data_IF_924121367302
#
_entry.id   IF_924121367302
#
_cell.length_a   1.000
_cell.length_b   1.000
_cell.length_c   1.000
_cell.angle_alpha   90.00
_cell.angle_beta   90.00
_cell.angle_gamma   90.00
#
_symmetry.space_group_name_H-M   'P 1'
#
loop_
_entity.id
_entity.type
_entity.pdbx_description
1 polymer ?
#
# COMPACT_ATOMS: atom_id res chain seq x y z
N UNK A 1 -67.87 -57.40 3.64
CA UNK A 1 -68.71 -56.29 4.68
C UNK A 1 -68.78 -54.79 3.91
N UNK A 2 -69.96 -54.31 3.94
CA UNK A 2 -69.94 -53.25 3.60
C UNK A 2 -68.78 -51.49 4.89
N UNK A 3 -68.85 -50.46 4.24
CA UNK A 3 -69.25 -49.26 5.07
C UNK A 3 -67.53 -48.87 5.27
N UNK A 4 -67.91 -47.73 4.72
CA UNK A 4 -68.22 -45.70 4.52
C UNK A 4 -67.41 -44.91 3.51
N UNK A 5 -67.05 -44.79 2.81
CA UNK A 5 -67.62 -43.01 2.46
C UNK A 5 -67.77 -41.66 3.84
N UNK A 6 -67.91 -40.58 3.49
CA UNK A 6 -68.22 -39.25 4.27
C UNK A 6 -66.66 -38.89 4.71
N UNK A 7 -66.18 -37.37 5.16
CA UNK A 7 -66.68 -36.29 4.12
C UNK A 7 -66.29 -35.16 4.76
N UNK A 8 -65.63 -34.24 4.01
CA UNK A 8 -66.19 -32.66 4.09
C UNK A 8 -65.07 -31.83 4.98
N UNK A 9 -64.29 -30.98 4.51
CA UNK A 9 -64.59 -29.87 4.50
C UNK A 9 -63.57 -29.16 6.03
N UNK A 10 -62.69 -28.16 5.89
CA UNK A 10 -62.20 -26.79 5.43
C UNK A 10 -61.04 -26.50 6.19
N UNK A 11 -60.64 -25.60 5.01
CA UNK A 11 -59.49 -24.53 5.12
C UNK A 11 -58.73 -23.98 6.43
N UNK A 12 -57.74 -23.52 6.27
CA UNK A 12 -56.72 -22.48 6.88
C UNK A 12 -56.26 -22.63 8.31
N UNK A 13 -54.82 -23.21 8.39
CA UNK A 13 -53.78 -22.30 9.09
C UNK A 13 -52.64 -22.18 8.68
N UNK A 14 -52.39 -20.85 7.74
CA UNK A 14 -51.14 -20.57 7.53
C UNK A 14 -50.61 -20.28 8.80
N UNK A 15 -49.40 -20.98 9.55
CA UNK A 15 -48.37 -20.52 10.38
C UNK A 15 -46.97 -20.49 9.76
N UNK A 16 -47.15 -19.35 9.53
CA UNK A 16 -45.07 -18.79 8.77
C UNK A 16 -44.36 -19.30 9.86
N UNK A 17 -43.59 -20.70 9.49
CA UNK A 17 -42.24 -20.84 9.94
C UNK A 17 -41.01 -21.00 8.63
N UNK A 18 -40.76 -19.71 8.56
CA UNK A 18 -39.49 -19.20 8.05
C UNK A 18 -38.43 -20.54 8.43
N UNK A 19 -37.58 -21.75 7.71
CA UNK A 19 -36.42 -22.35 7.69
C UNK A 19 -35.72 -21.27 6.98
N UNK A 20 -34.78 -20.35 7.77
CA UNK A 20 -33.08 -20.27 7.40
C UNK A 20 -32.29 -21.71 7.68
N UNK A 21 -31.89 -21.52 6.42
CA UNK A 21 -31.29 -23.47 6.32
C UNK A 21 -30.60 -23.72 4.87
N UNK A 22 -29.78 -22.16 4.38
CA UNK A 22 -29.10 -22.80 3.43
C UNK A 22 -27.92 -23.60 3.53
N UNK A 23 -28.67 -24.61 3.69
CA UNK A 23 -27.46 -25.80 3.16
C UNK A 23 -26.95 -25.93 2.08
N UNK A 24 -25.95 -25.28 0.96
CA UNK A 24 -25.31 -25.46 0.51
C UNK A 24 -24.38 -26.78 -0.15
N UNK A 25 -25.35 -28.26 0.42
CA UNK A 25 -24.29 -29.11 0.18
C UNK A 25 -24.12 -29.26 -1.55
N UNK A 26 -22.60 -28.75 -1.70
CA UNK A 26 -22.64 -29.05 -2.81
C UNK A 26 -22.60 -30.72 -3.28
N UNK A 27 -23.74 -30.79 -4.29
CA UNK A 27 -24.05 -32.28 -4.79
C UNK A 27 -23.62 -31.98 -6.23
N UNK A 28 -22.59 -32.65 -6.07
CA UNK A 28 -21.87 -32.81 -7.89
C UNK A 28 -23.49 -33.68 -8.36
N UNK A 29 -23.53 -32.96 -9.32
CA UNK A 29 -25.07 -33.01 -10.57
C UNK A 29 -24.34 -32.93 -12.08
N UNK A 30 -24.90 -33.62 -12.66
CA UNK A 30 -24.48 -34.34 -14.20
C UNK A 30 -24.40 -33.45 -15.08
N UNK A 31 -23.14 -33.67 -15.77
CA UNK A 31 -23.10 -32.56 -17.21
C UNK A 31 -23.91 -32.51 -18.35
N UNK A 32 -24.91 -32.53 -17.80
CA UNK A 32 -25.83 -31.99 -19.30
C UNK A 32 -26.41 -30.77 -19.01
N UNK A 33 -26.44 -29.61 -18.90
CA UNK A 33 -27.19 -28.58 -18.86
C UNK A 33 -26.05 -27.14 -19.02
N UNK A 34 -25.73 -26.89 -20.38
CA UNK A 34 -25.32 -25.64 -21.16
C UNK A 34 -24.98 -25.14 -20.22
N UNK A 35 -23.80 -24.52 -19.23
CA UNK A 35 -23.15 -22.93 -18.43
C UNK A 35 -22.69 -22.41 -20.14
N UNK A 36 -23.76 -21.19 -20.11
CA UNK A 36 -23.25 -20.37 -21.59
C UNK A 36 -21.65 -19.99 -21.32
N UNK A 37 -21.44 -20.11 -23.02
CA UNK A 37 -20.14 -19.48 -23.11
C UNK A 37 -19.72 -18.37 -22.56
N UNK A 38 -20.51 -17.40 -22.56
CA UNK A 38 -20.64 -16.09 -22.06
C UNK A 38 -20.69 -15.79 -20.61
N UNK A 39 -20.72 -16.94 -19.67
CA UNK A 39 -20.38 -16.61 -18.35
C UNK A 39 -19.38 -17.27 -18.08
N UNK A 40 -18.42 -18.05 -18.76
CA UNK A 40 -17.12 -18.81 -18.44
C UNK A 40 -16.44 -17.25 -19.13
N UNK A 41 -16.52 -16.73 -20.21
CA UNK A 41 -15.58 -15.73 -20.80
C UNK A 41 -15.99 -14.27 -20.12
N UNK A 42 -16.91 -13.91 -19.14
CA UNK A 42 -17.23 -13.07 -18.10
C UNK A 42 -16.26 -13.10 -17.01
N UNK A 43 -16.45 -14.78 -16.45
CA UNK A 43 -15.72 -14.90 -15.21
C UNK A 43 -13.77 -14.84 -15.33
N UNK A 44 -13.60 -15.69 -16.68
CA UNK A 44 -12.06 -15.25 -16.99
C UNK A 44 -11.41 -13.92 -17.45
N UNK A 45 -12.50 -12.76 -18.13
CA UNK A 45 -12.04 -11.92 -17.82
C UNK A 45 -12.26 -10.95 -16.88
N UNK A 46 -12.73 -11.27 -15.85
CA UNK A 46 -12.54 -10.20 -14.55
C UNK A 46 -11.02 -11.04 -13.71
N UNK A 47 -10.71 -11.85 -13.82
CA UNK A 47 -9.51 -12.84 -13.40
C UNK A 47 -8.30 -11.94 -14.00
N UNK A 48 -8.33 -11.80 -15.48
CA UNK A 48 -7.10 -10.71 -15.83
C UNK A 48 -6.89 -9.46 -15.39
N UNK A 49 -8.41 -8.73 -15.00
CA UNK A 49 -8.31 -7.24 -15.33
C UNK A 49 -8.01 -6.84 -13.84
N UNK A 50 -8.28 -7.65 -12.79
CA UNK A 50 -7.98 -7.93 -11.19
C UNK A 50 -6.76 -7.85 -11.31
N UNK A 51 -5.92 -8.79 -11.41
CA UNK A 51 -4.36 -9.35 -11.54
C UNK A 51 -3.81 -8.10 -12.15
N UNK A 52 -4.23 -7.12 -13.24
CA UNK A 52 -3.44 -6.02 -13.66
C UNK A 52 -3.91 -4.78 -12.43
N UNK A 53 -4.77 -4.31 -11.73
CA UNK A 53 -5.26 -3.34 -10.87
C UNK A 53 -4.13 -3.74 -9.72
N UNK A 54 -4.33 -5.06 -8.89
CA UNK A 54 -3.31 -5.42 -8.01
C UNK A 54 -2.13 -5.59 -8.28
N UNK A 55 -1.70 -5.26 -9.64
CA UNK A 55 -0.09 -5.39 -9.63
C UNK A 55 0.35 -3.71 -9.63
N UNK A 56 -0.66 -3.23 -10.30
CA UNK A 56 -0.50 -1.93 -9.93
C UNK A 56 -0.25 -1.18 -8.78
N UNK A 57 -1.81 -1.21 -7.94
CA UNK A 57 -1.70 -1.11 -6.50
C UNK A 57 -0.15 -1.34 -6.07
N UNK A 58 0.26 -2.54 -6.09
CA UNK A 58 1.53 -3.40 -5.05
C UNK A 58 2.83 -1.86 -5.82
N UNK A 59 2.75 -1.63 -7.16
CA UNK A 59 3.80 -1.27 -7.73
C UNK A 59 3.66 0.21 -6.87
N UNK A 60 2.60 1.04 -7.24
CA UNK A 60 2.20 2.43 -6.33
C UNK A 60 2.98 2.35 -5.23
N UNK A 61 2.49 1.38 -4.24
CA UNK A 61 3.11 0.95 -2.87
C UNK A 61 4.14 0.97 -2.51
N UNK A 62 5.32 0.68 -3.77
CA UNK A 62 6.14 0.38 -3.84
C UNK A 62 7.17 1.53 -4.35
N UNK A 63 6.68 2.42 -5.25
CA UNK A 63 7.33 3.80 -5.55
C UNK A 63 7.02 4.99 -4.74
N UNK A 64 5.76 4.83 -4.00
CA UNK A 64 5.28 5.92 -2.59
C UNK A 64 6.53 5.58 -1.35
N UNK A 65 6.39 4.07 -0.97
CA UNK A 65 6.81 3.80 0.38
C UNK A 65 8.47 3.67 0.42
N UNK A 66 9.18 3.38 -1.38
CA UNK A 66 10.76 2.86 -1.10
C UNK A 66 10.90 3.55 -2.37
N UNK A 67 10.59 4.29 -2.99
CA UNK A 67 10.97 5.32 -4.49
C UNK A 67 11.83 4.33 -5.67
N UNK A 68 11.26 3.27 -6.17
CA UNK A 68 11.13 1.99 -6.79
C UNK A 68 10.05 1.10 -7.19
N UNK A 69 10.22 0.67 -8.22
CA UNK A 69 8.90 -0.75 -7.97
C UNK A 69 9.57 -1.63 -7.68
N UNK A 70 8.20 -2.66 -7.66
CA UNK A 70 8.61 -4.28 -6.60
C UNK A 70 9.08 -4.57 -7.98
N UNK A 71 10.62 -5.62 -7.42
CA UNK A 71 11.08 -6.58 -7.75
C UNK A 71 9.93 -8.01 -7.97
N UNK A 72 10.08 -8.85 -8.73
CA UNK A 72 9.56 -10.08 -8.99
C UNK A 72 9.03 -11.09 -7.97
N UNK A 73 9.95 -11.01 -7.20
CA UNK A 73 9.94 -12.08 -5.89
C UNK A 73 8.87 -11.14 -5.08
N UNK A 74 9.26 -9.36 -4.99
CA UNK A 74 8.12 -8.71 -4.13
C UNK A 74 6.45 -8.67 -4.63
N UNK A 75 6.22 -8.62 -5.93
CA UNK A 75 5.25 -8.50 -6.60
C UNK A 75 4.80 -9.91 -6.14
N UNK A 76 5.36 -10.82 -6.42
CA UNK A 76 4.92 -12.49 -6.27
C UNK A 76 4.69 -13.03 -4.48
N UNK A 77 5.35 -12.35 -3.73
CA UNK A 77 4.87 -12.10 -2.32
C UNK A 77 3.48 -11.44 -2.15
N UNK A 78 3.63 -10.53 -2.79
CA UNK A 78 2.26 -9.42 -2.30
C UNK A 78 1.09 -9.84 -2.94
N UNK A 79 1.20 -10.43 -4.43
CA UNK A 79 0.06 -11.25 -4.90
C UNK A 79 -0.28 -12.69 -4.52
N UNK A 80 0.44 -12.81 -3.57
CA UNK A 80 0.06 -14.24 -2.93
C UNK A 80 -0.56 -14.40 -1.65
N UNK A 81 -0.19 -12.92 -0.84
CA UNK A 81 -0.84 -12.25 0.20
C UNK A 81 -2.46 -11.82 -0.23
N UNK A 82 -2.71 -11.49 -1.00
CA UNK A 82 -3.74 -10.65 -2.05
C UNK A 82 -4.79 -11.51 -2.17
N UNK A 83 -4.10 -12.62 -2.89
CA UNK A 83 -5.13 -13.76 -2.88
C UNK A 83 -5.44 -14.77 -1.73
N UNK A 84 -5.14 -13.89 -0.25
CA UNK A 84 -5.24 -14.57 0.78
C UNK A 84 -5.95 -14.09 1.81
N UNK A 85 -6.51 -13.38 0.87
CA UNK A 85 -7.31 -11.99 1.83
C UNK A 85 -6.46 -10.93 2.38
N UNK A 86 -5.34 -10.82 2.07
CA UNK A 86 -4.42 -9.59 2.57
C UNK A 86 -5.34 -8.55 2.06
N UNK A 87 -5.25 -7.32 3.31
CA UNK A 87 -5.63 -5.86 2.70
C UNK A 87 -4.41 -5.10 1.78
N UNK A 88 -4.53 -4.36 1.05
CA UNK A 88 -3.32 -3.25 0.37
C UNK A 88 -2.94 -2.35 1.77
N UNK A 89 -4.16 -1.89 2.51
CA UNK A 89 -3.16 -1.20 3.56
C UNK A 89 -2.65 -2.17 4.14
N UNK A 90 -2.58 -3.21 4.69
CA UNK A 90 -1.41 -3.86 5.60
C UNK A 90 -0.48 -4.37 4.73
N UNK A 91 -0.22 -4.49 3.46
CA UNK A 91 0.91 -4.46 2.37
C UNK A 91 1.65 -3.67 2.82
N UNK A 92 0.56 -2.16 2.81
CA UNK A 92 1.43 -1.40 2.65
C UNK A 92 2.13 -0.93 4.23
N UNK A 93 1.17 -1.53 5.10
CA UNK A 93 1.70 -1.23 6.82
C UNK A 93 3.58 -2.43 6.87
N UNK A 94 3.60 -3.59 6.13
CA UNK A 94 4.62 -4.34 6.30
C UNK A 94 5.75 -3.98 5.63
N UNK A 95 5.22 -3.30 4.40
CA UNK A 95 6.18 -2.18 3.66
C UNK A 95 6.89 -1.25 4.32
N UNK A 96 6.30 -0.40 4.79
CA UNK A 96 6.59 0.41 5.72
C UNK A 96 7.52 0.31 6.72
N UNK A 97 6.91 -1.01 7.49
CA UNK A 97 8.10 -1.24 8.81
C UNK A 97 8.69 -2.37 8.45
N UNK A 98 9.48 -2.15 6.92
CA UNK A 98 10.49 -3.43 6.67
C UNK A 98 12.25 -2.61 7.45
N UNK A 99 13.08 -3.29 6.96
CA UNK A 99 14.63 -2.83 6.84
C UNK A 99 14.44 -1.55 5.54
N UNK A 100 13.93 -2.22 4.61
CA UNK A 100 14.15 -1.03 3.49
C UNK A 100 13.98 -0.05 3.60
N UNK A 101 12.83 0.08 4.19
CA UNK A 101 12.15 1.60 4.18
C UNK A 101 12.50 2.68 5.63
N UNK A 102 13.39 1.46 6.41
CA UNK A 102 14.23 2.41 7.36
C UNK A 102 15.64 2.95 6.65
N UNK A 103 16.14 1.99 5.49
CA UNK A 103 17.34 2.53 4.79
C UNK A 103 16.82 3.81 4.19
N UNK A 104 15.61 4.11 3.64
CA UNK A 104 14.87 5.18 2.87
C UNK A 104 14.66 6.52 3.21
N UNK A 105 14.36 6.55 4.92
CA UNK A 105 14.06 7.08 5.80
C UNK A 105 15.47 7.86 6.35
N UNK A 106 16.28 6.74 6.68
CA UNK A 106 17.76 7.19 7.09
C UNK A 106 18.39 8.35 5.84
N UNK A 107 18.50 7.80 4.53
CA UNK A 107 19.06 8.61 3.44
C UNK A 107 18.31 9.61 3.42
N UNK A 108 16.95 9.92 3.50
CA UNK A 108 16.33 11.06 3.69
C UNK A 108 16.91 12.16 4.62
N UNK A 109 17.14 11.26 5.51
CA UNK A 109 17.40 12.64 6.95
C UNK A 109 18.75 12.72 6.65
N UNK A 110 20.07 11.99 5.95
CA UNK A 110 21.02 11.99 5.41
C UNK A 110 21.55 13.68 5.17
N UNK A 111 20.18 13.44 3.60
CA UNK A 111 20.02 14.47 2.78
C UNK A 111 19.66 15.58 3.01
N UNK A 112 18.72 15.81 3.98
CA UNK A 112 18.34 16.50 4.45
C UNK A 112 19.26 17.59 5.64
N UNK A 113 18.91 16.81 6.98
CA UNK A 113 19.66 16.83 8.02
C UNK A 113 21.00 17.07 8.49
N UNK A 114 21.68 15.95 7.28
CA UNK A 114 23.05 15.93 7.62
C UNK A 114 23.63 14.66 8.97
N UNK A 115 22.77 14.29 9.06
CA UNK A 115 22.85 13.12 10.18
C UNK A 115 21.82 11.76 10.15
N UNK A 116 21.61 10.97 10.96
CA UNK A 116 21.37 9.67 10.86
C UNK A 116 19.81 10.18 11.49
N UNK A 117 18.87 8.49 11.09
CA UNK A 117 17.67 8.71 11.73
C UNK A 117 17.85 8.61 13.37
N UNK A 118 16.87 9.02 14.16
CA UNK A 118 17.16 8.50 15.47
C UNK A 118 15.96 7.98 15.62
N UNK A 119 16.00 6.97 16.86
CA UNK A 119 14.36 6.10 16.76
C UNK A 119 12.70 6.74 16.99
N UNK A 120 13.05 7.62 17.05
CA UNK A 120 11.56 8.79 17.20
C UNK A 120 11.24 9.21 15.95
N UNK A 121 12.20 9.81 15.02
CA UNK A 121 12.03 9.85 14.07
C UNK A 121 11.67 8.98 13.00
N UNK A 122 12.27 7.51 13.23
CA UNK A 122 12.33 6.99 12.45
C UNK A 122 10.69 5.83 12.60
N UNK A 123 10.60 6.06 13.88
CA UNK A 123 9.07 5.09 14.16
C UNK A 123 7.69 6.49 13.78
N UNK A 124 8.19 7.30 13.85
CA UNK A 124 7.61 8.60 13.62
C UNK A 124 7.00 8.49 11.83
N UNK A 125 8.01 8.42 11.18
CA UNK A 125 8.25 8.16 9.06
C UNK A 125 7.61 7.14 9.06
N UNK A 126 7.95 6.01 9.45
CA UNK A 126 7.13 4.57 9.58
C UNK A 126 6.19 4.62 9.35
N UNK A 127 5.11 5.31 10.52
CA UNK A 127 3.62 5.32 10.69
C UNK A 127 2.94 6.18 9.97
N UNK A 128 3.54 7.74 8.88
CA UNK A 128 3.31 8.08 7.94
C UNK A 128 2.85 7.47 7.05
N UNK A 129 4.46 6.73 6.70
CA UNK A 129 4.32 5.69 5.22
C UNK A 129 3.06 4.80 5.24
N UNK A 130 3.07 4.15 6.65
CA UNK A 130 2.29 3.41 6.51
C UNK A 130 0.75 3.67 6.78
N UNK A 131 0.72 5.01 6.86
CA UNK A 131 -1.06 5.76 6.66
C UNK A 131 -1.43 6.68 5.69
N UNK A 132 -0.69 6.13 4.87
CA UNK A 132 -0.18 7.10 2.87
C UNK A 132 0.13 7.41 2.87
N UNK A 133 1.61 7.88 3.61
CA UNK A 133 2.27 9.20 2.65
C UNK A 133 3.50 8.30 1.80
N UNK A 134 3.82 8.96 1.11
CA UNK A 134 4.89 9.01 0.67
C UNK A 134 6.21 9.48 0.55
N UNK A 135 7.77 9.23 0.16
CA UNK A 135 8.39 9.49 1.22
C UNK A 135 9.20 10.78 0.32
N UNK A 136 8.62 11.35 -0.19
CA UNK A 136 8.38 12.56 -0.81
C UNK A 136 7.72 13.40 -0.09
N UNK A 137 6.67 13.12 0.27
CA UNK A 137 6.36 13.78 1.62
C UNK A 137 6.61 14.12 3.21
N UNK A 138 7.47 12.82 3.27
CA UNK A 138 8.35 12.65 4.13
C UNK A 138 9.09 13.68 4.16
N UNK A 139 9.83 13.36 2.84
CA UNK A 139 11.36 14.29 2.61
C UNK A 139 10.53 15.87 3.00
N UNK A 140 9.40 16.51 2.25
CA UNK A 140 9.12 17.49 1.97
C UNK A 140 9.10 18.44 3.84
N UNK A 141 8.16 17.40 4.76
CA UNK A 141 8.11 17.45 6.02
C UNK A 141 9.35 17.89 6.73
N UNK A 142 10.18 16.78 6.49
CA UNK A 142 11.42 17.70 7.39
C UNK A 142 12.23 18.23 6.74
N UNK A 143 11.83 18.85 5.81
CA UNK A 143 12.76 19.89 5.13
C UNK A 143 12.01 21.05 5.58
N UNK A 144 10.89 21.45 6.00
CA UNK A 144 10.18 22.27 6.33
C UNK A 144 10.71 22.61 8.52
N UNK A 145 11.03 21.35 8.60
CA UNK A 145 10.79 21.27 10.57
C UNK A 145 11.93 22.50 10.50
N UNK A 146 12.11 22.79 11.92
CA UNK A 146 12.60 24.00 12.52
C UNK A 146 14.01 23.20 12.62
N UNK A 147 14.76 21.81 12.75
CA UNK A 147 16.08 20.99 12.33
C UNK A 147 16.28 21.79 11.00
N UNK A 148 15.53 21.55 10.14
CA UNK A 148 16.13 22.04 8.52
C UNK A 148 16.40 23.09 9.09
N UNK A 149 15.64 24.34 9.12
CA UNK A 149 15.98 25.89 9.26
C UNK A 149 17.09 25.87 10.12
N UNK A 150 17.01 25.69 11.69
CA UNK A 150 18.42 25.66 12.38
C UNK A 150 19.66 24.78 11.76
N UNK A 151 19.89 24.18 10.74
CA UNK A 151 21.17 23.46 9.80
C UNK A 151 21.17 24.44 8.48
N UNK A 152 20.49 25.39 8.03
CA UNK A 152 20.51 26.08 7.33
C UNK A 152 21.15 27.72 7.86
N UNK A 153 20.92 27.71 8.83
CA UNK A 153 21.27 28.95 9.75
C UNK A 153 22.72 28.74 9.92
N UNK A 154 22.97 27.63 10.62
CA UNK A 154 24.32 27.23 10.62
C UNK A 154 25.35 27.52 9.54
N UNK A 155 24.68 26.65 8.71
CA UNK A 155 25.65 26.85 7.66
C UNK A 155 25.76 28.09 6.72
N UNK A 156 24.39 28.92 6.57
CA UNK A 156 25.01 30.50 6.10
C UNK A 156 25.92 31.60 7.03
N UNK A 157 25.95 30.76 8.49
CA UNK A 157 26.18 31.56 9.39
C UNK A 157 27.94 31.36 9.00
N UNK A 158 28.00 30.17 8.70
CA UNK A 158 29.82 29.35 8.62
C UNK A 158 30.20 29.21 6.95
N UNK A 159 29.58 30.09 6.44
CA UNK A 159 30.07 30.72 4.86
C UNK A 159 29.85 32.04 5.30
N UNK A 160 30.50 32.90 5.70
CA UNK A 160 31.16 34.04 5.85
C UNK A 160 31.70 34.23 4.50
N UNK A 161 30.95 35.60 3.61
CA UNK A 161 31.43 36.07 2.52
C UNK A 161 33.07 36.36 2.67
N UNK A 162 33.81 36.06 2.32
CA UNK A 162 35.32 36.70 1.79
C UNK A 162 35.10 38.03 1.41
N UNK A 163 35.00 39.30 2.35
CA UNK A 163 34.83 40.28 2.20
C UNK A 163 36.21 41.05 1.86
N UNK A 164 36.98 40.36 0.81
CA UNK A 164 37.88 41.22 -0.49
C UNK A 164 37.41 42.70 -0.88
N UNK A 165 37.53 43.72 0.17
CA UNK A 165 37.55 44.92 0.04
C UNK A 165 36.27 45.57 -0.93
N UNK A 166 35.82 45.23 -0.59
CA UNK A 166 34.07 45.87 -0.74
C UNK A 166 33.74 46.10 -2.28
N UNK A 167 33.74 44.56 -3.29
CA UNK A 167 33.66 44.34 -4.79
C UNK A 167 33.20 43.13 -4.24
N UNK A 168 32.13 42.54 -4.69
CA UNK A 168 31.17 41.22 -4.63
C UNK A 168 31.80 41.01 -5.86
N UNK A 169 32.36 40.04 -5.50
CA UNK A 169 32.97 38.74 -6.53
C UNK A 169 32.12 37.95 -6.09
N UNK A 170 31.25 37.39 -7.57
CA UNK A 170 30.75 35.73 -7.45
C UNK A 170 31.53 34.53 -8.10
N UNK A 171 32.69 34.62 -7.40
CA UNK A 171 33.29 33.19 -7.32
C UNK A 171 32.98 32.32 -7.61
N UNK A 172 32.79 31.08 -8.70
CA UNK A 172 32.21 29.98 -8.47
C UNK A 172 33.06 28.89 -7.86
N UNK A 173 32.54 28.59 -6.69
CA UNK A 173 33.51 27.47 -5.95
C UNK A 173 33.90 26.34 -6.94
N UNK A 174 34.40 26.02 -7.55
CA UNK A 174 35.17 24.87 -8.15
C UNK A 174 35.23 24.13 -6.72
N UNK A 175 35.39 22.73 -7.02
CA UNK A 175 35.46 21.90 -5.60
C UNK A 175 36.74 21.19 -6.78
N UNK A 176 37.64 21.87 -5.91
CA UNK A 176 38.99 21.25 -6.08
C UNK A 176 40.03 20.98 -5.17
N UNK A 177 39.81 20.09 -3.77
CA UNK A 177 40.82 19.53 -3.67
C UNK A 177 40.42 17.96 -2.77
N UNK A 178 40.44 17.09 -3.09
CA UNK A 178 41.02 15.83 -2.69
C UNK A 178 42.16 14.82 -3.97
N UNK A 179 43.23 15.08 -4.41
CA UNK A 179 43.74 14.40 -4.80
C UNK A 179 44.95 13.72 -3.96
N UNK A 180 44.19 12.59 -3.44
CA UNK A 180 45.85 11.57 -2.75
C UNK A 180 45.21 10.50 -3.28
#
# INVERSE_FOLDING_TARGET
MKLDFLATTAIATITLLIPLGLTHSAKAQPCDEMLSIRDVVIFCQSKSDQNSEDYDDINQIYQEVLGREADSQGLTTWLNALNRNTRLKEIRSRIAKSRETKGVINRIYQEVLGRNVDPSGLKTYTNHLARGWSQDEVREHIQRSDEANKRNLILSNSVKPATLGGIIYTECQALSQDIR
#
